data_IF_615007558495
#
_entry.id   IF_615007558495
#
_cell.length_a   1.000
_cell.length_b   1.000
_cell.length_c   1.000
_cell.angle_alpha   90.00
_cell.angle_beta   90.00
_cell.angle_gamma   90.00
#
_symmetry.space_group_name_H-M   'P 1'
#
loop_
_entity.id
_entity.type
_entity.pdbx_description
1 polymer ?
#
# COMPACT_ATOMS: atom_id res chain seq x y z
N UNK A 1 73.26 39.00 -29.09
CA UNK A 1 72.73 39.94 -28.62
C UNK A 1 71.09 39.47 -29.36
N UNK A 2 69.66 38.94 -29.08
CA UNK A 2 69.42 39.19 -27.56
C UNK A 2 68.59 37.80 -27.33
N UNK A 3 68.49 37.35 -25.81
CA UNK A 3 67.67 36.28 -25.42
C UNK A 3 66.04 36.86 -24.96
N UNK A 4 64.85 36.73 -25.67
CA UNK A 4 63.70 36.82 -24.78
C UNK A 4 63.12 35.19 -24.57
N UNK A 5 63.36 34.55 -23.78
CA UNK A 5 62.53 33.44 -23.53
C UNK A 5 61.20 33.76 -22.84
N UNK A 6 60.63 32.64 -22.87
CA UNK A 6 59.65 32.87 -21.87
C UNK A 6 58.94 33.46 -20.68
N UNK A 7 57.23 33.07 -21.02
CA UNK A 7 56.59 33.19 -19.93
C UNK A 7 55.31 33.98 -19.42
N UNK A 8 54.52 33.78 -20.31
CA UNK A 8 53.19 34.06 -19.96
C UNK A 8 52.23 32.69 -19.31
N UNK A 9 52.51 31.74 -18.31
CA UNK A 9 51.68 31.52 -17.30
C UNK A 9 51.39 31.90 -16.31
N UNK A 10 50.38 32.00 -15.15
CA UNK A 10 50.43 32.13 -13.90
C UNK A 10 49.84 33.33 -13.26
N UNK A 11 49.00 33.98 -14.11
CA UNK A 11 47.80 35.15 -13.41
C UNK A 11 46.43 35.14 -13.64
N UNK A 12 46.25 34.38 -14.68
CA UNK A 12 44.67 33.94 -14.97
C UNK A 12 43.85 32.74 -13.99
N UNK A 13 44.38 32.15 -13.35
CA UNK A 13 44.11 31.30 -12.54
C UNK A 13 43.52 31.62 -11.33
N UNK A 14 44.21 32.54 -10.31
CA UNK A 14 43.98 32.97 -9.18
C UNK A 14 42.76 33.98 -9.08
N UNK A 15 42.08 34.56 -10.21
CA UNK A 15 40.79 35.58 -9.90
C UNK A 15 39.54 34.00 -10.81
N UNK A 16 39.31 33.47 -11.19
CA UNK A 16 38.71 32.51 -11.95
C UNK A 16 38.33 31.44 -10.83
N UNK A 17 39.20 31.11 -9.51
CA UNK A 17 39.10 29.90 -8.66
C UNK A 17 38.24 30.83 -7.70
N UNK A 18 38.30 31.43 -7.35
CA UNK A 18 36.95 32.04 -6.36
C UNK A 18 35.67 31.68 -6.65
N UNK A 19 35.46 32.08 -8.12
CA UNK A 19 34.17 32.66 -8.82
C UNK A 19 33.91 31.07 -9.38
N UNK A 20 34.67 30.20 -9.52
CA UNK A 20 34.05 28.44 -9.75
C UNK A 20 33.73 27.85 -8.19
N UNK A 21 34.64 27.92 -7.33
CA UNK A 21 34.27 27.88 -6.10
C UNK A 21 32.44 28.09 -5.43
N UNK A 22 32.25 29.30 -5.84
CA UNK A 22 31.07 30.21 -5.48
C UNK A 22 30.32 29.39 -6.53
N UNK A 23 30.08 29.20 -7.56
CA UNK A 23 29.56 28.32 -8.29
C UNK A 23 29.33 26.92 -8.13
N UNK A 24 30.34 26.33 -7.61
CA UNK A 24 30.12 24.67 -6.92
C UNK A 24 29.48 25.12 -6.30
N UNK A 25 29.95 25.97 -4.97
CA UNK A 25 28.91 26.28 -3.69
C UNK A 25 27.40 26.19 -4.06
N UNK A 26 27.38 27.21 -5.02
CA UNK A 26 25.90 27.62 -4.86
C UNK A 26 24.83 26.21 -5.93
N UNK A 27 25.63 25.63 -6.73
CA UNK A 27 25.21 24.24 -7.26
C UNK A 27 25.25 23.17 -6.36
N UNK A 28 25.98 23.18 -5.64
CA UNK A 28 25.41 21.96 -4.41
C UNK A 28 24.71 22.22 -3.55
N UNK A 29 24.37 23.34 -3.07
CA UNK A 29 23.43 23.95 -2.11
C UNK A 29 21.99 23.73 -3.03
N UNK A 30 21.74 23.66 -4.22
CA UNK A 30 20.81 23.82 -5.01
C UNK A 30 20.50 22.24 -5.06
N UNK A 31 21.25 21.52 -5.52
CA UNK A 31 21.18 19.94 -5.61
C UNK A 31 20.70 19.44 -3.97
N UNK A 32 21.58 19.85 -2.92
CA UNK A 32 20.69 19.45 -1.75
C UNK A 32 19.29 19.98 -0.92
N UNK A 33 19.18 21.10 -1.97
CA UNK A 33 17.54 21.90 -1.86
C UNK A 33 16.64 20.80 -2.61
N UNK A 34 17.00 20.58 -3.61
CA UNK A 34 15.96 19.50 -4.67
C UNK A 34 16.10 18.31 -3.81
N UNK A 35 16.91 17.63 -3.46
CA UNK A 35 16.97 16.59 -2.64
C UNK A 35 16.17 16.67 -1.67
N UNK A 36 15.77 17.41 -1.08
CA UNK A 36 15.52 17.86 0.69
C UNK A 36 13.95 17.85 0.01
N UNK A 37 13.70 18.23 -1.69
CA UNK A 37 12.17 18.65 -1.72
C UNK A 37 11.32 16.97 -2.64
N UNK A 38 12.32 16.67 -3.08
CA UNK A 38 12.05 15.40 -3.82
C UNK A 38 12.12 14.29 -2.31
N UNK A 39 12.48 14.44 -1.36
CA UNK A 39 12.38 13.73 -0.06
C UNK A 39 11.07 14.17 0.48
N UNK A 40 10.79 15.34 0.63
CA UNK A 40 9.21 15.68 1.26
C UNK A 40 8.64 15.60 0.45
N UNK A 41 8.41 15.23 -1.08
CA UNK A 41 7.11 14.89 -2.02
C UNK A 41 6.75 13.11 -1.84
N UNK A 42 8.10 12.58 -1.92
CA UNK A 42 8.07 11.05 -1.85
C UNK A 42 7.60 10.64 0.03
N UNK A 43 7.64 11.24 0.71
CA UNK A 43 7.33 10.58 2.37
C UNK A 43 5.96 11.49 2.27
N UNK A 44 5.29 12.37 1.51
CA UNK A 44 3.67 12.88 1.66
C UNK A 44 2.69 12.29 0.51
N UNK A 45 3.40 11.39 -0.34
CA UNK A 45 2.93 10.56 -1.34
C UNK A 45 2.74 9.54 -0.14
N UNK A 46 3.65 8.92 0.02
CA UNK A 46 3.61 7.72 1.37
C UNK A 46 2.69 7.46 1.70
N UNK A 47 2.46 8.52 2.74
CA UNK A 47 1.39 9.09 3.76
C UNK A 47 -0.39 9.01 2.81
N UNK A 48 -0.19 9.56 1.94
CA UNK A 48 -1.38 10.13 1.02
C UNK A 48 -2.16 8.51 0.71
N UNK A 49 -0.99 7.64 0.01
CA UNK A 49 -1.08 6.40 -0.54
C UNK A 49 -1.90 5.40 1.29
N UNK A 50 -1.75 5.83 1.93
CA UNK A 50 -1.87 4.99 3.22
C UNK A 50 -3.36 5.48 3.58
N UNK A 51 -3.58 6.79 3.79
CA UNK A 51 -4.42 7.40 4.15
C UNK A 51 -5.95 7.07 3.04
N UNK A 52 -5.47 7.02 1.85
CA UNK A 52 -6.94 6.87 0.94
C UNK A 52 -6.64 5.46 0.91
N UNK A 53 -5.86 4.31 1.46
CA UNK A 53 -6.28 2.87 1.66
C UNK A 53 -7.05 2.68 2.48
N UNK A 54 -6.70 3.37 4.13
CA UNK A 54 -7.61 3.43 5.23
C UNK A 54 -9.44 3.98 5.20
N UNK A 55 -9.19 4.88 3.98
CA UNK A 55 -10.61 5.65 3.77
C UNK A 55 -11.34 4.49 3.48
N UNK A 56 -11.14 3.64 2.19
CA UNK A 56 -11.42 2.95 1.53
C UNK A 56 -12.05 1.46 1.80
N UNK A 57 -11.05 1.11 2.67
CA UNK A 57 -11.45 0.12 3.94
C UNK A 57 -12.31 0.10 4.96
N UNK A 58 -12.07 2.06 5.54
CA UNK A 58 -13.24 1.91 6.45
C UNK A 58 -14.68 2.25 5.75
N UNK A 59 -14.91 2.75 4.30
CA UNK A 59 -16.29 2.21 4.02
C UNK A 59 -17.03 1.19 3.50
N UNK A 60 -15.91 0.02 3.19
CA UNK A 60 -15.97 -1.22 3.38
C UNK A 60 -16.70 -1.78 4.71
N UNK A 61 -16.01 -1.69 5.57
CA UNK A 61 -16.45 -1.95 7.15
C UNK A 61 -17.57 -1.54 6.98
N UNK A 62 -17.71 0.18 7.24
CA UNK A 62 -19.03 0.51 7.72
C UNK A 62 -20.43 -0.38 7.47
N UNK A 63 -20.38 -0.39 5.99
CA UNK A 63 -21.48 -1.40 5.03
C UNK A 63 -21.28 -3.01 5.30
N UNK A 64 -20.24 -3.79 5.51
CA UNK A 64 -20.05 -5.12 5.22
C UNK A 64 -20.01 -5.39 6.79
N UNK A 65 -19.41 -5.18 7.36
CA UNK A 65 -18.94 -5.34 8.75
C UNK A 65 -19.79 -5.09 10.14
N UNK A 66 -20.13 -3.68 10.27
CA UNK A 66 -20.82 -3.10 10.88
C UNK A 66 -22.06 -3.63 11.03
N UNK A 67 -22.70 -3.57 10.38
CA UNK A 67 -24.31 -4.09 9.88
C UNK A 67 -23.45 -5.13 9.04
N UNK A 68 -23.54 -6.59 9.72
CA UNK A 68 -23.45 -8.11 8.74
C UNK A 68 -24.77 -8.20 8.33
N UNK A 69 -25.53 -8.46 7.39
CA UNK A 69 -26.09 -9.37 6.29
C UNK A 69 -25.73 -10.73 6.20
N UNK A 70 -25.78 -11.50 7.42
CA UNK A 70 -25.70 -12.61 7.58
C UNK A 70 -26.33 -13.99 6.74
N UNK A 71 -27.53 -13.73 6.22
CA UNK A 71 -27.97 -14.62 5.12
C UNK A 71 -27.48 -14.25 3.84
N UNK A 72 -26.29 -13.40 3.34
CA UNK A 72 -25.81 -13.46 2.40
C UNK A 72 -24.11 -14.60 2.21
N UNK A 73 -24.05 -15.15 2.96
CA UNK A 73 -23.31 -15.92 3.23
C UNK A 73 -23.45 -17.57 2.94
N UNK A 74 -22.55 -17.94 1.80
CA UNK A 74 -22.50 -18.98 1.16
C UNK A 74 -21.81 -20.01 2.09
N UNK A 75 -22.62 -21.36 1.96
CA UNK A 75 -22.36 -22.56 3.23
C UNK A 75 -20.89 -22.69 2.39
N UNK A 76 -19.84 -23.21 3.61
CA UNK A 76 -17.79 -23.28 3.07
C UNK A 76 -18.51 -25.04 3.07
N UNK A 77 -18.07 -25.36 2.21
CA UNK A 77 -17.68 -27.22 1.88
C UNK A 77 -16.70 -27.90 2.52
N UNK A 78 -16.24 -27.23 3.60
CA UNK A 78 -14.61 -27.55 4.18
C UNK A 78 -14.92 -27.47 5.49
N UNK A 79 -14.18 -28.40 6.52
CA UNK A 79 -13.61 -28.30 7.77
C UNK A 79 -13.76 -27.36 7.78
N UNK A 80 -14.54 -26.39 8.48
CA UNK A 80 -14.13 -24.95 9.09
C UNK A 80 -14.60 -23.54 8.06
N UNK A 81 -13.63 -23.40 6.76
CA UNK A 81 -13.45 -22.43 6.10
C UNK A 81 -12.52 -22.72 5.19
N UNK A 82 -12.89 -22.76 3.92
CA UNK A 82 -12.17 -23.24 2.61
C UNK A 82 -10.73 -22.30 2.62
N UNK A 83 -10.15 -22.43 2.12
CA UNK A 83 -8.88 -21.95 1.77
C UNK A 83 -9.00 -20.83 1.01
N UNK A 84 -8.51 -19.43 1.21
CA UNK A 84 -8.71 -17.91 -0.05
C UNK A 84 -7.96 -18.24 -1.46
N UNK A 85 -8.35 -19.31 -1.89
CA UNK A 85 -8.03 -19.91 -3.36
C UNK A 85 -8.02 -18.38 -4.38
N UNK A 86 -6.79 -18.51 -5.33
CA UNK A 86 -7.04 -17.36 -6.60
C UNK A 86 -8.04 -18.48 -7.54
N UNK A 87 -8.36 -19.33 -7.63
CA UNK A 87 -8.97 -20.43 -8.90
C UNK A 87 -10.94 -19.91 -8.68
N UNK A 88 -11.08 -19.31 -9.96
CA UNK A 88 -12.37 -19.08 -10.35
C UNK A 88 -13.37 -19.90 -10.27
N UNK A 89 -12.84 -21.57 -10.07
CA UNK A 89 -13.82 -22.53 -9.96
C UNK A 89 -14.53 -22.51 -8.29
N UNK A 90 -14.01 -22.72 -7.50
CA UNK A 90 -13.67 -23.05 -5.74
C UNK A 90 -14.95 -21.95 -5.12
N UNK A 91 -14.43 -20.38 -5.33
CA UNK A 91 -15.69 -19.55 -4.39
C UNK A 91 -16.18 -18.30 -5.32
N UNK A 92 -17.28 -18.48 -5.24
CA UNK A 92 -18.30 -17.57 -5.26
C UNK A 92 -17.28 -16.25 -4.46
N UNK A 93 -16.51 -14.88 -5.30
CA UNK A 93 -16.32 -13.71 -5.19
C UNK A 93 -17.62 -12.69 -5.75
N UNK A 94 -17.64 -11.47 -4.44
CA UNK A 94 -18.31 -11.07 -4.71
C UNK A 94 -17.79 -9.58 -5.15
N UNK A 95 -18.17 -8.76 -5.96
CA UNK A 95 -17.44 -7.33 -6.17
C UNK A 95 -17.48 -6.52 -5.38
N UNK A 96 -17.46 -5.36 -4.96
CA UNK A 96 -18.12 -3.82 -4.16
C UNK A 96 -17.07 -2.87 -4.59
N UNK A 97 -17.84 -2.16 -5.05
CA UNK A 97 -17.12 -0.76 -5.76
C UNK A 97 -17.76 0.38 -5.12
N UNK A 98 -16.97 1.07 -5.01
CA UNK A 98 -16.44 2.88 -4.59
C UNK A 98 -16.01 3.63 -5.03
N UNK A 99 -16.19 4.60 -5.19
CA UNK A 99 -16.04 5.41 -6.61
C UNK A 99 -14.57 4.94 -7.81
N UNK A 100 -13.50 4.80 -7.55
CA UNK A 100 -12.11 4.06 -8.50
C UNK A 100 -11.90 2.92 -8.21
N UNK A 101 -12.57 2.40 -6.79
CA UNK A 101 -11.71 1.51 -6.20
C UNK A 101 -12.50 0.15 -5.99
N UNK A 102 -12.22 -0.72 -6.49
CA UNK A 102 -13.28 -2.20 -6.39
C UNK A 102 -12.52 -3.59 -5.24
N UNK A 103 -13.23 -3.81 -4.33
CA UNK A 103 -13.06 -4.97 -3.43
C UNK A 103 -13.87 -6.30 -3.99
N UNK A 104 -12.83 -7.54 -4.03
CA UNK A 104 -13.13 -8.32 -3.86
C UNK A 104 -13.46 -9.30 -2.62
N UNK A 105 -14.45 -9.59 -2.23
CA UNK A 105 -14.91 -10.05 -1.44
C UNK A 105 -15.54 -11.39 -1.19
N UNK A 106 -15.39 -12.14 0.08
CA UNK A 106 -15.88 -13.84 -0.22
C UNK A 106 -16.20 -13.76 1.28
N UNK A 107 -17.94 -14.25 1.29
CA UNK A 107 -18.78 -14.49 2.54
C UNK A 107 -19.05 -15.97 2.34
N UNK A 108 -18.44 -16.81 3.93
CA UNK A 108 -18.96 -17.82 4.24
C UNK A 108 -19.16 -18.30 5.40
N UNK A 109 -20.30 -19.47 5.50
CA UNK A 109 -21.07 -19.28 6.52
C UNK A 109 -20.23 -21.42 6.87
N UNK A 110 -20.22 -21.63 8.19
CA UNK A 110 -19.61 -23.11 8.56
C UNK A 110 -20.51 -23.24 9.75
N UNK A 111 -21.29 -24.19 9.90
CA UNK A 111 -21.40 -24.97 11.20
C UNK A 111 -21.10 -26.12 11.64
N UNK A 112 -21.10 -26.11 13.05
CA UNK A 112 -20.80 -27.64 13.61
C UNK A 112 -21.26 -28.07 13.75
N UNK A 113 -21.51 -29.57 13.86
CA UNK A 113 -21.79 -30.73 14.40
C UNK A 113 -22.66 -30.20 16.01
N UNK A 114 -22.00 -29.57 16.76
CA UNK A 114 -23.02 -29.04 17.86
C UNK A 114 -23.97 -27.64 17.95
N UNK A 115 -23.73 -27.00 16.57
CA UNK A 115 -25.14 -25.92 16.38
C UNK A 115 -24.01 -24.91 16.51
N UNK A 116 -22.96 -24.76 16.49
CA UNK A 116 -22.37 -23.65 16.77
C UNK A 116 -21.89 -22.74 14.75
N UNK A 117 -22.89 -21.62 14.81
CA UNK A 117 -22.36 -21.01 13.69
C UNK A 117 -21.48 -19.98 13.64
N UNK A 118 -20.14 -20.43 12.52
CA UNK A 118 -19.59 -18.98 12.15
C UNK A 118 -19.68 -18.36 11.17
N UNK A 119 -19.13 -17.44 10.66
CA UNK A 119 -19.14 -16.25 9.93
C UNK A 119 -17.90 -16.24 9.59
N UNK A 120 -17.07 -16.11 7.90
CA UNK A 120 -16.08 -15.40 7.67
C UNK A 120 -16.24 -14.52 6.47
N UNK A 121 -16.14 -13.40 6.62
CA UNK A 121 -16.22 -12.29 5.53
C UNK A 121 -14.10 -11.82 5.33
N UNK A 122 -13.98 -11.83 4.04
CA UNK A 122 -12.34 -11.88 3.86
C UNK A 122 -12.81 -10.97 2.30
N UNK A 123 -12.26 -9.68 2.43
CA UNK A 123 -12.16 -8.93 1.37
C UNK A 123 -10.65 -8.11 1.30
N UNK A 124 -10.42 -8.47 -0.48
CA UNK A 124 -8.98 -7.63 -1.02
C UNK A 124 -9.31 -6.91 -2.28
N UNK A 125 -8.30 -5.89 -2.06
CA UNK A 125 -8.44 -4.83 -3.21
C UNK A 125 -7.06 -5.43 -4.13
N UNK A 126 -6.13 -6.06 -4.00
CA UNK A 126 -5.07 -6.59 -4.73
C UNK A 126 -4.84 -7.80 -4.78
N UNK A 127 -5.95 -8.99 -4.46
CA UNK A 127 -5.91 -10.08 -4.85
C UNK A 127 -4.78 -11.06 -4.20
N UNK A 128 -3.68 -10.47 -3.60
CA UNK A 128 -2.30 -10.97 -2.66
C UNK A 128 -2.62 -10.89 -1.47
N UNK A 129 -3.25 -9.78 -0.49
CA UNK A 129 -3.66 -9.69 0.60
C UNK A 129 -5.33 -9.69 1.33
N UNK A 130 -5.71 -10.00 2.08
CA UNK A 130 -6.86 -10.13 1.96
C UNK A 130 -7.15 -9.85 4.03
N UNK A 131 -7.93 -8.88 4.32
CA UNK A 131 -8.63 -8.68 5.55
C UNK A 131 -9.75 -9.38 5.57
N UNK A 132 -9.56 -10.19 6.83
CA UNK A 132 -10.88 -10.75 7.22
C UNK A 132 -11.54 -10.98 8.74
N UNK A 133 -12.95 -11.03 8.44
CA UNK A 133 -13.61 -10.98 10.19
C UNK A 133 -14.22 -12.02 9.93
N UNK A 134 -14.32 -12.41 11.70
CA UNK A 134 -14.65 -14.06 12.00
C UNK A 134 -15.94 -13.71 13.20
N UNK A 135 -16.95 -14.34 12.55
CA UNK A 135 -18.29 -14.53 13.68
C UNK A 135 -18.19 -15.47 14.09
N UNK A 136 -18.85 -15.38 15.84
CA UNK A 136 -19.78 -16.92 16.45
C UNK A 136 -21.05 -16.39 16.94
N UNK A 137 -22.33 -17.10 16.32
CA UNK A 137 -23.46 -17.08 16.60
C UNK A 137 -23.64 -15.50 16.69
N UNK A 138 -22.89 -14.92 15.34
CA UNK A 138 -23.18 -13.64 15.17
C UNK A 138 -22.52 -12.25 15.83
N UNK A 139 -21.75 -13.00 16.85
CA UNK A 139 -20.97 -12.17 17.60
C UNK A 139 -19.38 -11.85 16.92
N UNK A 140 -18.84 -10.74 16.25
CA UNK A 140 -17.28 -10.39 15.95
C UNK A 140 -16.40 -10.86 17.08
N UNK A 141 -15.82 -12.15 16.59
CA UNK A 141 -14.60 -12.30 17.57
C UNK A 141 -13.34 -12.23 17.02
N UNK A 142 -13.21 -12.29 16.12
CA UNK A 142 -11.83 -11.70 15.43
C UNK A 142 -11.78 -10.94 14.32
N UNK A 143 -10.66 -10.32 14.27
CA UNK A 143 -10.61 -9.77 12.51
C UNK A 143 -8.76 -9.74 12.48
N UNK A 144 -8.47 -9.65 11.30
CA UNK A 144 -7.06 -9.82 10.90
C UNK A 144 -6.43 -10.19 9.28
N UNK A 145 -5.02 -9.44 9.09
CA UNK A 145 -4.65 -9.76 8.03
C UNK A 145 -4.49 -10.95 7.51
N UNK A 146 -4.55 -11.95 6.45
CA UNK A 146 -4.41 -13.28 5.74
C UNK A 146 -3.53 -12.63 4.61
N UNK A 147 -2.10 -12.91 4.13
CA UNK A 147 -1.12 -13.48 3.07
C UNK A 147 -1.34 -14.36 2.74
N UNK A 148 -1.68 -14.96 1.48
CA UNK A 148 -1.68 -16.30 0.49
C UNK A 148 -0.17 -16.82 0.52
N UNK A 149 -0.14 -17.58 1.16
CA UNK A 149 1.21 -18.62 0.84
C UNK A 149 1.43 -19.06 -0.66
N UNK A 150 2.18 -18.38 -1.49
CA UNK A 150 2.57 -19.16 -2.56
C UNK A 150 3.20 -20.50 -2.33
#
# INVERSE_FOLDING_TARGET
MNPQTMNQQTLAGWLGLPVLVLLLAVASMSVAFQDRLLAQYQWRSQLQEVAVGQSVWQGFERLLVVEPEFSQANDSNCLGFCPLQQDKASLKQTEWKIEEDSFLYQWHRYETVDGIEYHRLCASINRQSYHCWWWQNRILQHQGWLTLLD
#
